data_IF_975462429566
#
_entry.id   IF_975462429566
#
_cell.length_a   1.000
_cell.length_b   1.000
_cell.length_c   1.000
_cell.angle_alpha   90.00
_cell.angle_beta   90.00
_cell.angle_gamma   90.00
#
_symmetry.space_group_name_H-M   'P 1'
#
loop_
_entity.id
_entity.type
_entity.pdbx_description
1 polymer ?
#
# COMPACT_ATOMS: atom_id res chain seq x y z
N UNK A 1 -3.83 -0.29 -2.24
CA UNK A 1 -2.39 -0.20 -3.26
C UNK A 1 -2.14 0.75 -3.14
N UNK A 2 -1.35 1.30 -2.64
CA UNK A 2 -0.14 2.73 -3.31
C UNK A 2 -0.19 2.47 -5.04
N UNK A 3 0.45 3.84 -5.73
CA UNK A 3 0.75 3.81 -6.79
C UNK A 3 1.77 2.76 -7.46
N UNK A 4 2.71 2.69 -6.42
CA UNK A 4 3.80 2.12 -6.10
C UNK A 4 3.88 0.75 -5.66
N UNK A 5 2.75 -0.11 -5.28
CA UNK A 5 2.20 -0.84 -4.56
C UNK A 5 2.30 -1.34 -3.65
N UNK A 6 3.06 -0.27 -2.74
CA UNK A 6 3.23 -0.52 -0.82
C UNK A 6 1.67 -0.51 -0.39
N UNK A 7 1.47 -1.46 1.02
CA UNK A 7 0.68 -1.67 1.63
C UNK A 7 0.49 -1.00 3.11
N UNK A 8 -0.23 -0.46 3.06
CA UNK A 8 0.32 1.06 4.39
C UNK A 8 1.46 1.45 3.86
N UNK A 9 2.38 2.00 5.27
CA UNK A 9 3.81 2.53 4.61
C UNK A 9 4.78 1.32 4.54
N UNK A 10 4.64 0.28 4.42
CA UNK A 10 4.95 -0.86 3.46
C UNK A 10 5.80 -0.90 1.89
N UNK A 11 6.60 0.01 1.57
CA UNK A 11 6.98 0.63 0.52
C UNK A 11 7.78 -0.41 0.05
N UNK A 12 8.22 -0.49 -1.27
CA UNK A 12 9.24 -0.94 -2.19
C UNK A 12 10.53 -0.67 -2.14
N UNK A 13 11.38 -1.75 -1.51
CA UNK A 13 11.19 -2.38 -1.75
C UNK A 13 10.75 -3.14 0.12
N UNK A 14 9.56 -4.08 -0.04
CA UNK A 14 9.16 -4.19 1.35
C UNK A 14 9.43 -5.98 1.86
N UNK A 15 9.74 -6.07 3.39
CA UNK A 15 10.27 -7.09 4.35
C UNK A 15 8.83 -8.04 4.04
N UNK A 16 8.74 -9.13 3.81
CA UNK A 16 7.44 -10.21 3.82
C UNK A 16 7.65 -10.90 5.00
N UNK A 17 8.55 -10.88 5.82
CA UNK A 17 9.01 -11.55 6.54
C UNK A 17 9.33 -10.80 8.48
N UNK A 18 9.27 -9.41 8.37
CA UNK A 18 9.46 -9.27 9.61
C UNK A 18 9.18 -9.55 11.08
N UNK A 19 9.85 -9.73 12.16
CA UNK A 19 9.26 -10.21 13.44
C UNK A 19 8.90 -9.17 14.18
N UNK A 20 8.91 -7.59 13.75
CA UNK A 20 7.64 -6.86 14.74
C UNK A 20 6.39 -6.83 14.14
N UNK A 21 5.58 -6.39 14.75
CA UNK A 21 4.62 -6.32 14.29
C UNK A 21 4.09 -4.85 13.69
N UNK A 22 4.98 -3.61 13.94
CA UNK A 22 4.62 -2.19 14.01
C UNK A 22 5.59 -1.66 14.13
N UNK A 23 5.92 -0.97 12.93
CA UNK A 23 7.54 -0.62 12.64
C UNK A 23 7.14 1.46 12.68
N UNK A 24 8.15 2.38 12.86
CA UNK A 24 8.34 3.24 12.79
C UNK A 24 8.80 4.04 11.45
N UNK A 25 7.98 4.30 10.65
CA UNK A 25 8.64 4.93 9.20
C UNK A 25 9.29 6.30 9.02
N UNK A 26 10.29 7.14 8.58
CA UNK A 26 9.96 8.57 8.13
C UNK A 26 9.44 8.41 6.80
N UNK A 27 8.72 9.72 6.56
CA UNK A 27 7.60 10.08 5.72
C UNK A 27 8.65 10.95 4.98
N UNK A 28 8.26 10.32 3.75
CA UNK A 28 8.98 11.54 2.59
C UNK A 28 8.28 12.58 2.71
N UNK A 29 8.74 13.51 1.84
CA UNK A 29 8.11 14.84 1.66
C UNK A 29 7.15 14.82 1.07
N UNK A 30 6.97 13.72 -0.17
CA UNK A 30 5.57 13.94 -1.07
C UNK A 30 4.56 13.46 0.10
N UNK A 31 4.27 12.33 0.68
CA UNK A 31 3.71 11.83 1.51
C UNK A 31 3.06 12.77 2.61
N UNK A 32 4.41 14.15 3.38
CA UNK A 32 3.96 14.59 4.06
C UNK A 32 3.00 16.07 3.56
N UNK A 33 3.63 16.61 1.90
CA UNK A 33 2.56 17.69 1.39
C UNK A 33 1.28 16.94 1.09
N UNK A 34 1.34 15.49 0.61
CA UNK A 34 -0.31 15.17 0.15
C UNK A 34 -0.71 15.82 1.51
N UNK A 35 -0.69 14.71 2.94
CA UNK A 35 -1.32 15.18 3.98
C UNK A 35 -1.88 16.84 4.33
N UNK A 36 -0.41 17.64 3.78
CA UNK A 36 -1.55 18.76 4.00
C UNK A 36 -2.66 19.13 2.37
N UNK A 37 -1.95 18.73 1.72
CA UNK A 37 -3.58 18.83 0.71
C UNK A 37 -4.57 18.11 0.71
N UNK A 38 -4.73 17.16 1.47
CA UNK A 38 -6.12 16.49 1.81
C UNK A 38 -6.71 17.35 2.65
N UNK A 39 -6.03 18.38 3.87
CA UNK A 39 -6.66 18.80 4.75
C UNK A 39 -6.26 18.26 6.02
N UNK A 40 -5.52 17.38 6.15
CA UNK A 40 -5.06 16.82 7.58
C UNK A 40 -4.55 17.46 8.43
N UNK A 41 -3.47 18.13 7.74
CA UNK A 41 -2.34 19.46 8.86
C UNK A 41 -2.43 20.65 7.78
N UNK A 42 -2.35 21.84 8.71
CA UNK A 42 -2.25 23.34 8.37
C UNK A 42 -0.99 23.45 7.28
N UNK A 43 -0.23 23.45 7.66
CA UNK A 43 1.36 23.21 7.19
C UNK A 43 2.35 22.26 7.05
N UNK A 44 3.43 21.96 6.27
CA UNK A 44 3.97 20.63 6.29
C UNK A 44 5.23 20.68 7.43
N UNK A 45 5.54 22.04 8.11
CA UNK A 45 6.10 22.28 9.22
C UNK A 45 5.27 21.41 10.36
N UNK A 46 3.96 21.06 10.48
CA UNK A 46 3.29 20.61 11.92
C UNK A 46 3.24 19.46 11.05
N UNK A 47 3.11 18.81 10.09
CA UNK A 47 2.68 17.37 9.50
C UNK A 47 4.02 16.34 10.31
N UNK A 48 3.41 15.51 10.83
CA UNK A 48 4.92 14.64 11.21
C UNK A 48 5.72 14.07 10.23
N UNK A 49 7.09 13.86 10.52
CA UNK A 49 8.05 13.50 10.32
C UNK A 49 8.16 11.91 10.21
N UNK A 50 7.34 11.28 11.08
CA UNK A 50 7.40 10.41 11.24
C UNK A 50 5.67 9.38 11.24
N UNK A 51 5.58 8.43 10.82
CA UNK A 51 4.67 7.56 11.28
C UNK A 51 4.75 6.20 11.59
N UNK A 52 3.46 5.63 12.71
CA UNK A 52 3.66 4.52 13.22
C UNK A 52 2.77 2.97 12.18
N UNK A 53 3.52 2.46 11.18
CA UNK A 53 2.32 1.41 10.59
C UNK A 53 2.57 0.06 10.50
N UNK A 54 1.41 -0.61 10.90
CA UNK A 54 1.58 -2.40 10.63
C UNK A 54 2.84 -2.69 9.80
N UNK A 55 3.15 -3.86 10.08
CA UNK A 55 4.32 -4.58 8.92
C UNK A 55 3.46 -5.52 8.20
N UNK A 56 3.51 -5.72 6.81
CA UNK A 56 2.76 -6.56 6.35
C UNK A 56 2.05 -8.14 6.49
N UNK A 57 2.79 -8.82 7.55
CA UNK A 57 2.00 -9.93 8.34
C UNK A 57 1.47 -9.67 9.74
N UNK A 58 1.69 -8.39 10.16
CA UNK A 58 0.29 -7.89 10.87
C UNK A 58 -0.55 -7.24 9.63
N UNK A 59 -0.66 -6.89 9.20
CA UNK A 59 -1.61 -6.07 8.53
C UNK A 59 -2.62 -6.83 8.02
N UNK A 60 -1.85 -8.29 7.70
CA UNK A 60 -2.66 -9.19 6.66
C UNK A 60 -3.18 -10.46 7.53
N UNK A 61 -2.91 -10.17 9.15
CA UNK A 61 -3.23 -11.01 10.11
C UNK A 61 -5.10 -11.33 10.15
N UNK A 62 -5.64 -10.14 10.25
CA UNK A 62 -6.99 -10.47 10.10
C UNK A 62 -8.00 -11.24 9.38
N UNK A 63 -8.81 -12.20 9.71
CA UNK A 63 -9.40 -13.34 9.44
C UNK A 63 -10.32 -13.01 7.73
N UNK A 64 -10.06 -11.78 7.47
CA UNK A 64 -10.88 -10.93 6.14
C UNK A 64 -10.02 -9.63 6.37
N UNK A 65 -9.70 -9.87 5.03
CA UNK A 65 -8.82 -8.59 4.65
C UNK A 65 -9.64 -8.03 3.46
N UNK A 66 -10.40 -7.03 3.18
CA UNK A 66 -10.59 -6.35 1.87
C UNK A 66 -9.76 -4.86 1.59
N UNK A 67 -9.49 -5.39 0.06
CA UNK A 67 -8.34 -3.79 -0.43
C UNK A 67 -9.12 -3.46 -1.32
N UNK A 68 -9.40 -1.91 -1.39
CA UNK A 68 -10.48 -1.20 -2.31
C UNK A 68 -9.23 -0.49 -2.91
N UNK A 69 -9.24 -0.26 -4.01
CA UNK A 69 -8.21 0.08 -5.24
C UNK A 69 -8.71 0.64 -6.08
N UNK A 70 -9.24 2.10 -6.25
CA UNK A 70 -10.05 2.47 -7.32
C UNK A 70 -9.40 3.19 -8.01
N UNK A 71 -9.74 3.93 -9.04
CA UNK A 71 -9.11 5.34 -9.52
C UNK A 71 -7.91 4.66 -11.03
N UNK A 72 -8.03 5.59 -12.26
CA UNK A 72 -7.05 5.11 -13.43
C UNK A 72 -5.50 5.19 -12.98
N UNK A 73 -5.12 5.96 -12.09
CA UNK A 73 -3.98 6.00 -11.81
C UNK A 73 -3.08 4.67 -11.18
N UNK A 74 -3.98 3.92 -10.87
CA UNK A 74 -3.58 2.51 -10.10
C UNK A 74 -3.67 1.48 -11.20
N UNK A 75 -4.26 1.41 -12.27
CA UNK A 75 -4.61 0.71 -13.30
C UNK A 75 -2.89 -0.09 -13.62
N UNK A 76 -1.63 0.38 -13.88
CA UNK A 76 -0.93 -0.19 -13.74
C UNK A 76 -0.19 -0.98 -12.78
N UNK A 77 -0.14 -0.72 -11.64
CA UNK A 77 0.11 -1.58 -10.52
C UNK A 77 -0.70 -2.40 -10.06
N UNK A 78 -2.13 -2.11 -10.11
CA UNK A 78 -2.99 -3.60 -10.22
C UNK A 78 -2.57 -4.68 -11.37
N UNK A 79 -2.51 -4.47 -12.24
CA UNK A 79 -1.92 -4.88 -13.04
C UNK A 79 -0.62 -6.22 -12.82
N UNK A 80 0.44 -5.21 -12.63
CA UNK A 80 1.49 -5.76 -12.10
C UNK A 80 1.65 -6.57 -10.62
N UNK A 81 0.44 -6.34 -9.90
CA UNK A 81 0.14 -6.99 -8.37
C UNK A 81 -0.81 -8.16 -8.77
N UNK A 82 -1.12 -8.08 -10.08
CA UNK A 82 -2.48 -9.57 -9.87
C UNK A 82 -1.41 -10.39 -11.21
N UNK A 83 -1.00 -9.61 -11.74
CA UNK A 83 -0.43 -10.58 -13.24
C UNK A 83 1.34 -10.67 -13.00
N UNK A 84 2.06 -9.68 -12.58
CA UNK A 84 3.47 -9.89 -12.23
C UNK A 84 3.58 -11.04 -11.37
N UNK A 85 5.25 -11.22 -11.24
CA UNK A 85 5.80 -11.84 -10.11
C UNK A 85 5.59 -11.42 -8.37
N UNK A 86 5.51 -12.41 -7.79
CA UNK A 86 5.91 -12.03 -6.47
C UNK A 86 6.83 -11.38 -6.19
N UNK A 87 6.88 -10.21 -5.65
CA UNK A 87 8.07 -9.66 -5.24
C UNK A 87 7.70 -8.71 -3.99
N UNK A 88 8.83 -8.24 -3.33
CA UNK A 88 9.34 -6.95 -2.58
C UNK A 88 8.91 -5.75 -3.20
N UNK A 89 9.86 -5.52 -4.34
CA UNK A 89 9.51 -4.63 -5.72
C UNK A 89 8.35 -4.05 -5.93
N UNK A 90 7.24 -5.23 -5.85
CA UNK A 90 5.84 -4.61 -5.51
C UNK A 90 4.90 -5.36 -4.57
N UNK A 91 4.64 -4.94 -3.78
CA UNK A 91 4.51 -5.27 -2.17
C UNK A 91 3.27 -6.05 -2.37
N UNK A 92 2.05 -5.52 -3.04
CA UNK A 92 0.73 -5.52 -3.41
C UNK A 92 0.62 -7.04 -3.92
N UNK A 93 1.77 -7.56 -4.51
CA UNK A 93 1.47 -8.76 -5.19
C UNK A 93 1.92 -10.00 -4.60
N UNK A 94 2.31 -9.93 -3.21
CA UNK A 94 2.30 -10.06 -1.81
C UNK A 94 0.38 -10.86 -1.42
N UNK A 95 -0.48 -10.11 -2.08
CA UNK A 95 -1.88 -10.45 -1.25
C UNK A 95 -2.61 -11.25 -2.18
N UNK A 96 -1.66 -12.27 -3.48
CA UNK A 96 -2.04 -13.03 -3.71
C UNK A 96 -1.63 -14.52 -3.15
N UNK A 97 -0.56 -14.69 -2.14
CA UNK A 97 -0.81 -15.58 -1.06
C UNK A 97 -1.40 -15.69 -0.23
N UNK A 98 -2.56 -14.62 0.10
CA UNK A 98 -3.51 -14.76 1.02
C UNK A 98 -4.64 -14.97 0.66
N UNK A 99 -5.36 -16.69 1.36
CA UNK A 99 -6.75 -16.48 0.56
C UNK A 99 -7.54 -15.75 1.21
N UNK A 100 -7.44 -14.85 2.11
CA UNK A 100 -8.41 -14.42 3.20
C UNK A 100 -8.79 -13.01 2.76
N UNK A 101 -7.61 -12.53 1.68
CA UNK A 101 -7.48 -11.60 1.19
C UNK A 101 -9.15 -11.27 -0.22
N UNK A 102 -9.49 -9.92 -0.40
CA UNK A 102 -10.37 -9.17 -1.21
C UNK A 102 -9.65 -8.18 -1.90
N UNK A 103 -9.53 -8.36 -3.37
CA UNK A 103 -9.72 -7.17 -3.71
C UNK A 103 -10.65 -6.53 -4.55
N UNK A 104 -10.84 -5.53 -4.82
CA UNK A 104 -11.94 -4.82 -5.05
C UNK A 104 -11.69 -3.47 -5.49
N UNK A 105 -11.58 -3.62 -7.06
CA UNK A 105 -11.71 -2.81 -8.31
C UNK A 105 -12.85 -2.11 -9.01
N UNK A 106 -12.26 -0.96 -9.13
CA UNK A 106 -13.53 -0.41 -10.16
C UNK A 106 -13.02 -0.64 -11.75
N UNK A 107 -13.92 -0.09 -12.82
CA UNK A 107 -13.52 -0.47 -14.46
C UNK A 107 -12.01 0.10 -14.46
N UNK A 108 -11.55 1.26 -13.72
CA UNK A 108 -10.77 2.08 -13.97
C UNK A 108 -9.17 1.72 -14.11
N UNK A 109 -9.52 1.24 -12.79
CA UNK A 109 -8.18 0.77 -11.75
C UNK A 109 -8.02 -1.10 -12.07
N UNK A 110 -9.44 -1.37 -12.98
CA UNK A 110 -9.28 -2.57 -13.34
C UNK A 110 -8.65 -2.74 -15.49
N UNK A 111 -8.67 -1.36 -15.31
CA UNK A 111 -8.53 -1.58 -16.99
C UNK A 111 -7.52 -1.84 -18.10
N UNK A 112 -6.03 -2.67 -17.33
CA UNK A 112 -5.23 -3.15 -17.84
C UNK A 112 -5.25 -4.52 -17.61
N UNK A 113 -6.40 -5.05 -16.89
CA UNK A 113 -6.16 -6.65 -16.98
C UNK A 113 -6.16 -7.50 -18.00
N UNK A 114 -5.80 -8.34 -17.93
CA UNK A 114 -6.03 -9.38 -19.35
C UNK A 114 -7.45 -10.33 -19.25
#
# INVERSE_FOLDING_TARGET
IGENGHLAFNDPPADFEPTELVRIVEMDEVSRRQQVGEGHFPTLEETPAHAISLTIPALLRPDRVLVVTPEPRKAEIVKKSLEGPITPDVPASYLRTQKHVTLFLDGDSSALLD
#
